data_IF_631094711282
#
_entry.id   IF_631094711282
#
_cell.length_a   1.000
_cell.length_b   1.000
_cell.length_c   1.000
_cell.angle_alpha   90.00
_cell.angle_beta   90.00
_cell.angle_gamma   90.00
#
_symmetry.space_group_name_H-M   'P 1'
#
loop_
_entity.id
_entity.type
_entity.pdbx_description
1 polymer ?
#
# COMPACT_ATOMS: atom_id res chain seq x y z
N UNK A 1 -37.65 -42.04 47.91
CA UNK A 1 -37.97 -41.75 46.46
C UNK A 1 -38.44 -40.27 46.15
N UNK A 2 -37.24 -39.28 45.29
CA UNK A 2 -37.06 -38.22 44.95
C UNK A 2 -36.30 -38.18 43.65
N UNK A 3 -37.01 -37.85 42.30
CA UNK A 3 -36.31 -37.93 41.34
C UNK A 3 -35.87 -36.61 41.00
N UNK A 4 -34.74 -36.23 41.19
CA UNK A 4 -34.32 -34.84 40.59
C UNK A 4 -34.17 -34.63 39.18
N UNK A 5 -34.88 -34.02 38.39
CA UNK A 5 -35.00 -33.81 37.03
C UNK A 5 -34.05 -32.31 36.77
N UNK A 6 -32.68 -32.66 36.49
CA UNK A 6 -31.96 -31.32 35.43
C UNK A 6 -31.98 -31.31 34.68
N UNK A 7 -32.88 -29.79 34.30
CA UNK A 7 -32.96 -29.08 33.19
C UNK A 7 -31.63 -28.94 32.56
N UNK A 8 -31.25 -28.63 31.26
CA UNK A 8 -30.11 -28.58 30.85
C UNK A 8 -30.50 -26.63 30.16
N UNK A 9 -29.18 -26.31 31.12
CA UNK A 9 -29.10 -24.68 31.16
C UNK A 9 -27.88 -24.47 29.84
N UNK A 10 -28.86 -24.15 28.43
CA UNK A 10 -28.17 -23.65 27.73
C UNK A 10 -27.70 -21.92 27.67
N UNK A 11 -26.45 -22.21 27.61
CA UNK A 11 -25.48 -20.83 27.65
C UNK A 11 -25.73 -20.00 26.29
N UNK A 12 -25.88 -18.77 26.13
CA UNK A 12 -25.67 -18.56 24.86
C UNK A 12 -24.64 -18.27 24.91
N UNK A 13 -23.89 -18.18 23.29
CA UNK A 13 -23.27 -18.20 22.60
C UNK A 13 -22.87 -16.49 22.11
N UNK A 14 -21.37 -15.96 22.88
CA UNK A 14 -21.63 -15.04 22.41
C UNK A 14 -21.04 -14.55 21.08
N UNK A 15 -22.52 -13.43 20.79
CA UNK A 15 -22.78 -12.65 19.48
C UNK A 15 -21.07 -12.08 19.07
N UNK A 16 -20.46 -11.94 17.71
CA UNK A 16 -19.59 -11.35 17.54
C UNK A 16 -20.24 -10.22 17.08
N UNK A 17 -18.97 -8.98 17.16
CA UNK A 17 -19.12 -7.59 17.55
C UNK A 17 -19.68 -7.49 16.07
N UNK A 18 -19.84 -7.79 14.70
CA UNK A 18 -20.41 -8.01 13.51
C UNK A 18 -21.89 -8.54 13.33
N UNK A 19 -22.37 -9.05 14.21
CA UNK A 19 -23.93 -9.05 14.42
C UNK A 19 -24.16 -7.94 15.78
N UNK A 20 -23.21 -7.14 16.43
CA UNK A 20 -23.71 -6.05 17.21
C UNK A 20 -23.77 -4.71 16.48
N UNK A 21 -22.72 -4.40 15.27
CA UNK A 21 -23.26 -3.58 14.45
C UNK A 21 -24.13 -3.33 13.45
N UNK A 22 -24.46 -4.65 12.93
CA UNK A 22 -25.86 -4.76 11.93
C UNK A 22 -27.15 -4.73 12.61
N UNK A 23 -27.33 -4.87 14.37
CA UNK A 23 -27.93 -4.69 14.52
C UNK A 23 -28.60 -2.89 14.78
N UNK A 24 -27.22 -2.62 15.35
CA UNK A 24 -27.60 -0.89 15.45
C UNK A 24 -27.85 -0.54 14.11
N UNK A 25 -27.87 -0.64 12.70
CA UNK A 25 -28.08 0.03 11.85
C UNK A 25 -29.65 -0.13 11.44
N UNK A 26 -30.01 -0.92 12.30
CA UNK A 26 -31.94 -0.99 11.89
C UNK A 26 -32.61 -1.02 12.63
N UNK A 27 -32.41 0.08 13.92
CA UNK A 27 -33.52 0.46 14.70
C UNK A 27 -33.29 2.23 14.82
N UNK A 28 -33.44 2.55 13.79
CA UNK A 28 -34.32 4.26 13.30
C UNK A 28 -36.01 3.59 12.25
N UNK A 29 -36.70 3.62 14.02
CA UNK A 29 -38.00 3.85 13.35
C UNK A 29 -38.49 5.20 14.25
N UNK A 30 -39.34 6.38 12.95
CA UNK A 30 -39.87 7.39 13.62
C UNK A 30 -40.67 7.71 14.45
N UNK A 31 -40.30 9.09 15.12
CA UNK A 31 -41.39 9.52 15.35
C UNK A 31 -41.52 10.95 15.14
N UNK A 32 -42.78 11.20 14.33
CA UNK A 32 -43.26 12.16 13.42
C UNK A 32 -43.71 12.73 14.57
N UNK A 33 -43.27 14.24 14.90
CA UNK A 33 -43.63 15.31 14.90
C UNK A 33 -43.31 17.22 14.52
N UNK A 34 -44.21 17.45 13.95
CA UNK A 34 -44.50 18.58 12.78
C UNK A 34 -43.48 19.80 13.56
N UNK A 35 -43.04 20.37 12.26
CA UNK A 35 -42.56 22.13 12.19
C UNK A 35 -41.16 22.54 11.52
N UNK A 36 -41.65 22.87 10.43
CA UNK A 36 -40.88 23.83 9.32
C UNK A 36 -39.59 23.75 8.96
N UNK A 37 -40.31 23.58 7.43
CA UNK A 37 -39.01 23.33 6.28
C UNK A 37 -38.14 23.96 6.79
N UNK A 38 -36.57 23.41 7.06
CA UNK A 38 -35.39 23.97 6.79
C UNK A 38 -34.97 22.84 5.51
N UNK A 39 -34.83 23.07 4.36
CA UNK A 39 -34.25 22.13 3.40
C UNK A 39 -32.42 22.85 3.23
N UNK A 40 -31.98 21.52 4.07
CA UNK A 40 -30.61 20.90 3.96
C UNK A 40 -31.04 19.64 2.97
N UNK A 41 -30.31 20.52 1.97
CA UNK A 41 -29.75 19.61 0.12
C UNK A 41 -28.56 19.08 1.14
N UNK A 42 -28.87 17.54 1.48
CA UNK A 42 -27.55 16.89 1.50
C UNK A 42 -26.70 16.90 0.35
N UNK A 43 -25.59 17.81 0.50
CA UNK A 43 -24.71 17.57 -0.79
C UNK A 43 -24.06 16.36 -0.67
N UNK A 44 -24.91 15.22 -1.67
CA UNK A 44 -23.80 13.62 -2.42
C UNK A 44 -22.19 14.74 -2.19
N UNK A 45 -21.56 14.07 -1.63
CA UNK A 45 -20.13 14.16 -1.89
C UNK A 45 -19.76 13.90 -3.26
N UNK A 46 -19.02 14.91 -4.28
CA UNK A 46 -18.78 14.43 -5.61
C UNK A 46 -17.93 13.38 -5.23
N UNK A 47 -18.23 12.17 -6.56
CA UNK A 47 -16.94 11.08 -6.07
C UNK A 47 -15.68 11.73 -6.85
N UNK A 48 -14.62 10.67 -6.08
CA UNK A 48 -13.17 11.58 -6.53
C UNK A 48 -13.04 11.67 -7.82
N UNK A 49 -12.15 12.74 -8.65
CA UNK A 49 -12.26 12.55 -9.71
C UNK A 49 -11.73 11.85 -11.22
N UNK A 50 -11.37 10.31 -10.21
CA UNK A 50 -10.91 9.30 -10.79
C UNK A 50 -11.51 8.32 -10.98
N UNK A 51 -13.40 8.50 -10.24
CA UNK A 51 -14.04 7.70 -10.57
C UNK A 51 -14.62 7.56 -11.40
N UNK A 52 -14.27 7.30 -12.76
CA UNK A 52 -15.09 7.46 -13.96
C UNK A 52 -15.41 5.91 -14.16
N UNK A 53 -17.11 5.66 -14.04
CA UNK A 53 -17.87 4.45 -14.96
C UNK A 53 -16.56 4.18 -16.33
N UNK A 54 -15.67 4.06 -16.14
CA UNK A 54 -14.92 3.64 -17.89
C UNK A 54 -14.94 2.28 -18.17
N UNK A 55 -16.03 2.32 -19.60
CA UNK A 55 -15.99 1.11 -20.12
C UNK A 55 -14.44 1.00 -20.56
N UNK A 56 -14.01 -0.56 -19.96
CA UNK A 56 -12.57 -1.10 -20.03
C UNK A 56 -12.07 -1.92 -19.41
N UNK A 57 -10.96 -2.85 -19.53
CA UNK A 57 -10.30 -3.23 -18.87
C UNK A 57 -9.70 -2.59 -17.79
N UNK A 58 -9.50 -3.11 -16.07
CA UNK A 58 -9.40 -2.76 -14.86
C UNK A 58 -7.23 -2.30 -15.16
N UNK A 59 -7.32 -1.12 -14.47
CA UNK A 59 -5.85 -0.92 -15.08
C UNK A 59 -4.83 -1.64 -13.90
N UNK A 60 -5.35 -1.77 -12.90
CA UNK A 60 -4.76 -2.83 -11.78
C UNK A 60 -5.76 -3.82 -11.50
N UNK A 61 -5.73 -5.54 -11.68
CA UNK A 61 -6.60 -6.09 -11.38
C UNK A 61 -6.86 -6.44 -10.01
N UNK A 62 -8.00 -6.59 -9.51
CA UNK A 62 -8.37 -6.99 -8.21
C UNK A 62 -8.02 -7.86 -7.35
N UNK A 63 -6.71 -8.94 -7.96
CA UNK A 63 -5.99 -10.15 -7.46
C UNK A 63 -4.53 -9.51 -7.04
N UNK A 64 -4.24 -7.96 -7.63
CA UNK A 64 -3.18 -7.14 -7.48
C UNK A 64 -3.16 -5.80 -6.99
N UNK A 65 -4.25 -5.70 -6.01
CA UNK A 65 -4.61 -4.40 -5.38
C UNK A 65 -4.38 -5.54 -4.12
N UNK A 66 -3.18 -4.36 -3.50
CA UNK A 66 -2.54 -4.74 -2.06
C UNK A 66 -2.46 -3.30 -1.44
N UNK A 67 -1.82 -3.68 -0.13
CA UNK A 67 -1.61 -2.02 0.80
C UNK A 67 -0.06 -2.42 1.80
N UNK A 68 0.69 -1.36 1.72
CA UNK A 68 1.75 -1.19 2.49
C UNK A 68 0.99 -0.58 4.10
N UNK A 69 1.22 -1.71 4.79
CA UNK A 69 0.55 -1.45 6.23
C UNK A 69 1.30 -0.53 7.11
N UNK A 70 2.03 0.47 6.68
CA UNK A 70 2.72 1.57 7.26
C UNK A 70 1.16 2.36 7.30
N UNK A 71 0.50 2.05 5.88
CA UNK A 71 -0.78 2.92 6.02
C UNK A 71 -1.53 3.02 7.44
N UNK A 72 -1.75 2.00 7.72
CA UNK A 72 -2.87 1.47 8.76
C UNK A 72 -2.13 1.08 10.30
N UNK A 73 -0.64 1.37 9.91
CA UNK A 73 0.27 1.50 11.53
C UNK A 73 -0.31 1.67 12.92
N UNK A 74 -0.98 2.48 12.42
CA UNK A 74 -1.79 3.05 13.96
C UNK A 74 -2.54 2.02 14.37
N UNK A 75 -3.65 1.35 13.64
CA UNK A 75 -4.22 0.38 13.63
C UNK A 75 -3.52 -1.31 14.10
N UNK A 76 -2.17 -1.26 13.48
CA UNK A 76 -1.60 -2.60 13.78
C UNK A 76 -1.34 -2.15 15.16
N UNK A 77 -0.87 -1.24 15.29
CA UNK A 77 -0.35 -0.68 16.73
C UNK A 77 -1.52 -1.15 17.80
N UNK A 78 -2.68 -0.33 17.62
CA UNK A 78 -3.84 -0.24 18.75
C UNK A 78 -4.61 -1.93 18.41
N UNK A 79 -4.84 -2.17 17.79
CA UNK A 79 -5.75 -3.50 17.30
C UNK A 79 -5.63 -4.89 17.07
N UNK A 80 -4.14 -4.73 16.48
CA UNK A 80 -3.28 -6.01 16.37
C UNK A 80 -3.46 -6.48 14.32
N UNK A 81 -3.16 -6.92 13.56
CA UNK A 81 -2.83 -7.92 12.63
C UNK A 81 -4.22 -8.65 12.50
N UNK A 82 -4.45 -9.32 13.27
CA UNK A 82 -5.76 -9.92 13.51
C UNK A 82 -6.92 -9.03 13.00
N UNK A 83 -7.62 -8.17 13.83
CA UNK A 83 -8.98 -6.88 13.05
C UNK A 83 -8.22 -6.17 12.25
N UNK A 84 -6.66 -5.67 11.98
CA UNK A 84 -6.43 -5.13 10.61
C UNK A 84 -6.59 -6.32 9.43
N UNK A 85 -6.56 -7.29 9.22
CA UNK A 85 -6.50 -8.29 8.27
C UNK A 85 -7.77 -8.44 8.05
N UNK A 86 -8.62 -8.71 9.24
CA UNK A 86 -10.12 -9.15 9.32
C UNK A 86 -10.60 -7.81 8.17
N UNK A 87 -10.81 -6.43 8.43
CA UNK A 87 -11.03 -5.37 7.99
C UNK A 87 -10.27 -5.76 6.59
N UNK A 88 -9.36 -5.27 6.17
CA UNK A 88 -8.54 -5.60 4.95
C UNK A 88 -8.86 -6.05 3.79
N UNK A 89 -9.42 -7.58 3.97
CA UNK A 89 -9.95 -8.38 3.56
C UNK A 89 -11.28 -7.81 2.55
N UNK A 90 -12.22 -7.28 4.08
CA UNK A 90 -13.46 -7.06 3.75
C UNK A 90 -13.50 -5.68 3.50
N UNK A 91 -12.78 -4.78 3.17
CA UNK A 91 -12.19 -3.99 2.47
C UNK A 91 -12.13 -4.54 0.51
N UNK A 92 -11.67 -5.82 0.51
CA UNK A 92 -11.37 -5.99 -0.74
C UNK A 92 -9.78 -6.16 -1.13
N UNK A 93 -8.85 -6.10 -0.44
CA UNK A 93 -7.64 -5.93 -0.68
C UNK A 93 -7.29 -7.97 -0.37
N UNK A 94 -6.18 -7.81 -1.69
CA UNK A 94 -5.97 -9.51 -1.92
C UNK A 94 -4.02 -9.69 -1.31
N UNK A 95 -3.49 -8.57 -1.34
CA UNK A 95 -1.87 -8.30 -0.52
C UNK A 95 -1.53 -7.34 0.26
N UNK A 96 -0.75 -7.67 1.34
CA UNK A 96 -0.33 -6.96 2.04
C UNK A 96 1.19 -6.67 1.50
N UNK A 97 1.68 -5.42 2.01
CA UNK A 97 3.03 -5.71 2.12
C UNK A 97 3.80 -5.18 3.43
N UNK A 98 4.12 -5.61 4.09
CA UNK A 98 5.08 -5.64 5.27
C UNK A 98 5.72 -3.94 5.72
N UNK A 99 5.20 -3.37 7.11
CA UNK A 99 5.69 -2.19 7.87
C UNK A 99 6.50 -2.76 8.34
N UNK A 100 7.70 -4.10 8.78
CA UNK A 100 7.75 -4.51 10.57
C UNK A 100 6.61 -5.90 10.70
N UNK A 101 6.95 -6.49 11.35
CA UNK A 101 6.71 -7.70 12.13
C UNK A 101 5.77 -7.50 13.19
N UNK A 102 5.58 -6.91 13.88
CA UNK A 102 4.99 -6.33 15.35
C UNK A 102 3.77 -5.91 15.46
N UNK A 103 3.63 -5.46 16.49
CA UNK A 103 2.19 -5.32 16.71
C UNK A 103 1.52 -4.50 17.68
N UNK A 104 2.45 -3.63 17.90
CA UNK A 104 3.01 -2.58 19.34
C UNK A 104 2.24 -2.76 20.71
N UNK A 105 1.57 -2.14 21.30
CA UNK A 105 0.73 -2.32 22.05
C UNK A 105 0.01 -3.32 22.41
N UNK A 106 -1.05 -4.11 21.67
CA UNK A 106 -1.46 -5.39 21.54
C UNK A 106 -0.32 -6.63 22.26
N UNK A 107 0.84 -6.50 22.19
CA UNK A 107 1.63 -7.29 22.66
C UNK A 107 2.26 -8.60 21.36
N UNK A 108 3.04 -9.19 21.81
CA UNK A 108 4.42 -10.23 20.64
C UNK A 108 3.29 -10.68 20.16
N UNK A 109 3.49 -11.16 18.82
CA UNK A 109 3.05 -11.99 17.70
C UNK A 109 4.44 -12.80 17.27
N UNK A 110 4.02 -13.91 16.54
CA UNK A 110 5.46 -14.77 16.28
C UNK A 110 4.62 -14.85 14.65
N UNK A 111 6.08 -14.90 13.93
CA UNK A 111 6.09 -14.89 12.09
C UNK A 111 4.44 -16.06 11.91
N UNK A 112 4.86 -17.25 12.51
CA UNK A 112 3.42 -18.25 12.14
C UNK A 112 1.83 -18.19 12.24
N UNK A 113 1.96 -16.96 13.22
CA UNK A 113 0.68 -16.65 14.06
C UNK A 113 0.14 -15.54 12.74
N UNK A 114 1.32 -14.57 11.99
CA UNK A 114 0.91 -13.56 11.09
C UNK A 114 0.71 -14.43 10.21
N UNK A 115 1.15 -15.32 9.36
CA UNK A 115 0.93 -16.26 8.38
C UNK A 115 -0.64 -16.72 8.68
N UNK A 116 -0.92 -17.65 9.72
CA UNK A 116 -2.10 -17.88 9.92
C UNK A 116 -3.20 -17.09 9.79
N UNK A 117 -3.10 -15.98 10.16
CA UNK A 117 -3.98 -14.59 10.38
C UNK A 117 -4.27 -14.40 8.65
N UNK A 118 -3.22 -14.35 7.83
CA UNK A 118 -3.08 -13.92 6.27
C UNK A 118 -4.20 -14.92 5.61
N UNK A 119 -3.79 -16.22 6.30
CA UNK A 119 -4.71 -17.54 5.52
C UNK A 119 -6.04 -17.64 5.73
N UNK A 120 -6.26 -17.23 7.07
CA UNK A 120 -7.95 -17.18 7.52
C UNK A 120 -8.72 -15.79 6.80
N UNK A 121 -7.89 -14.82 6.39
CA UNK A 121 -8.49 -13.80 5.87
C UNK A 121 -8.15 -14.45 4.23
N UNK A 122 -7.50 -15.01 3.65
CA UNK A 122 -7.38 -14.97 2.16
C UNK A 122 -6.57 -14.00 1.85
N UNK A 123 -5.52 -13.41 2.46
CA UNK A 123 -4.41 -12.10 2.00
C UNK A 123 -3.30 -12.71 1.98
N UNK A 124 -2.31 -12.50 1.11
CA UNK A 124 -0.92 -12.42 0.81
C UNK A 124 -0.16 -11.46 1.44
N UNK A 125 0.86 -12.51 1.59
CA UNK A 125 2.11 -11.64 2.09
C UNK A 125 3.18 -11.20 0.12
N UNK A 126 2.89 -10.14 -0.24
CA UNK A 126 3.37 -10.02 -1.02
C UNK A 126 4.83 -9.19 -0.90
N UNK A 127 4.98 -8.36 -0.57
CA UNK A 127 6.24 -7.99 -0.40
C UNK A 127 6.55 -7.38 1.42
N UNK A 128 7.67 -6.82 1.65
CA UNK A 128 8.17 -6.33 3.10
C UNK A 128 9.35 -5.43 3.28
N UNK A 129 8.91 -4.10 3.68
CA UNK A 129 9.72 -3.24 3.69
C UNK A 129 10.28 -3.34 5.61
N UNK A 130 11.72 -4.05 5.18
CA UNK A 130 12.44 -4.37 6.18
C UNK A 130 13.88 -3.69 6.80
N UNK A 131 14.40 -3.29 7.54
CA UNK A 131 16.06 -2.98 7.02
C UNK A 131 17.07 -3.63 7.17
N UNK A 132 17.09 -4.30 5.40
CA UNK A 132 18.01 -5.26 5.00
C UNK A 132 19.82 -4.87 5.03
N UNK A 133 20.59 -5.54 6.36
CA UNK A 133 22.07 -5.44 6.11
C UNK A 133 22.63 -7.32 5.09
N UNK A 134 23.77 -7.32 5.22
CA UNK A 134 24.59 -8.35 4.88
C UNK A 134 24.63 -9.01 6.04
N UNK A 135 24.35 -8.27 7.85
CA UNK A 135 23.92 -9.60 8.78
C UNK A 135 23.01 -9.90 8.71
N UNK A 136 22.18 -9.49 8.60
CA UNK A 136 20.83 -9.87 9.02
C UNK A 136 19.55 -10.33 7.15
N UNK A 137 20.21 -10.36 6.16
CA UNK A 137 19.42 -11.20 5.12
C UNK A 137 19.13 -12.81 4.84
N UNK A 138 19.87 -13.35 5.99
CA UNK A 138 19.93 -14.70 5.87
C UNK A 138 18.79 -15.08 6.98
N UNK A 139 18.24 -14.28 8.16
CA UNK A 139 17.52 -14.24 8.41
C UNK A 139 15.94 -13.50 7.94
N UNK A 140 16.07 -12.75 7.00
CA UNK A 140 14.50 -11.81 6.52
C UNK A 140 14.25 -12.83 5.28
N UNK A 141 15.39 -13.84 5.07
CA UNK A 141 15.26 -14.52 3.67
C UNK A 141 13.82 -15.90 4.51
N UNK A 142 14.39 -16.05 5.78
CA UNK A 142 14.10 -17.25 6.58
C UNK A 142 12.18 -16.81 6.78
N UNK A 143 12.04 -15.16 7.18
CA UNK A 143 10.59 -15.02 7.68
C UNK A 143 9.97 -15.24 6.31
N UNK A 144 10.44 -14.48 5.10
CA UNK A 144 9.76 -14.47 3.93
C UNK A 144 9.50 -15.69 3.46
N UNK A 145 10.07 -16.55 3.72
CA UNK A 145 9.78 -17.98 3.45
C UNK A 145 8.57 -18.85 4.15
N UNK A 146 8.62 -17.99 5.78
CA UNK A 146 7.56 -18.26 6.58
C UNK A 146 6.35 -17.89 6.20
N UNK A 147 6.19 -16.70 5.85
CA UNK A 147 4.84 -15.06 5.24
C UNK A 147 4.73 -15.44 4.25
N UNK A 148 5.65 -16.62 3.35
CA UNK A 148 5.16 -17.24 1.66
C UNK A 148 5.15 -15.41 0.99
N UNK A 149 6.57 -14.70 1.40
CA UNK A 149 6.75 -13.54 0.83
C UNK A 149 7.76 -13.49 -1.05
N UNK A 150 7.03 -13.38 -1.80
CA UNK A 150 8.34 -13.15 -2.76
C UNK A 150 9.26 -12.06 -2.67
N UNK A 151 8.95 -10.81 -2.16
CA UNK A 151 9.93 -9.68 -2.47
C UNK A 151 10.09 -9.36 -1.25
N UNK A 152 11.96 -8.65 -1.04
CA UNK A 152 11.86 -8.15 0.59
C UNK A 152 12.37 -6.51 -0.01
N UNK A 153 12.46 -5.65 0.64
CA UNK A 153 13.05 -4.34 0.20
C UNK A 153 12.81 -3.87 1.55
N UNK A 154 13.29 -2.34 0.88
CA UNK A 154 13.59 -1.25 2.50
C UNK A 154 12.75 0.20 1.80
N UNK A 155 12.11 0.50 2.86
CA UNK A 155 11.01 1.74 2.89
C UNK A 155 11.85 3.14 2.65
N UNK A 156 13.20 2.79 2.56
CA UNK A 156 13.90 4.05 2.52
C UNK A 156 15.14 4.05 1.71
N UNK A 157 16.10 4.83 1.29
CA UNK A 157 17.48 4.71 0.69
C UNK A 157 18.16 3.94 1.46
N UNK A 158 18.60 3.14 0.34
CA UNK A 158 19.51 2.35 0.69
C UNK A 158 20.99 2.76 1.20
N UNK A 159 21.11 3.92 1.09
CA UNK A 159 22.18 4.11 2.09
C UNK A 159 22.10 6.12 2.33
N UNK A 160 22.96 6.97 3.15
CA UNK A 160 22.80 7.50 3.75
C UNK A 160 24.03 8.48 3.13
N UNK A 161 24.97 8.40 2.48
CA UNK A 161 25.94 8.78 1.80
C UNK A 161 25.85 9.22 0.42
N UNK A 162 25.39 10.39 0.22
CA UNK A 162 25.00 10.90 -0.97
C UNK A 162 25.56 11.38 -2.29
N UNK A 163 27.01 10.18 -2.32
CA UNK A 163 27.92 10.62 -3.34
C UNK A 163 27.72 9.48 -4.66
N UNK A 164 28.37 9.40 -5.51
CA UNK A 164 28.58 8.40 -7.13
C UNK A 164 28.69 7.41 -6.22
N UNK A 165 30.09 6.76 -5.16
CA UNK A 165 30.54 5.85 -4.40
C UNK A 165 29.86 5.26 -3.80
N UNK A 166 28.92 6.22 -3.24
CA UNK A 166 28.41 5.93 -1.93
C UNK A 166 27.28 5.05 -2.38
N UNK A 167 26.19 5.48 -2.74
CA UNK A 167 25.20 5.15 -4.02
C UNK A 167 26.03 3.63 -5.22
N UNK A 168 26.83 3.69 -5.52
CA UNK A 168 27.33 2.51 -6.19
C UNK A 168 27.86 1.49 -5.17
N UNK A 169 28.54 1.59 -4.03
CA UNK A 169 28.80 0.75 -3.04
C UNK A 169 27.60 0.24 -2.61
N UNK A 170 26.77 0.72 -2.18
CA UNK A 170 25.43 0.67 -1.19
C UNK A 170 24.81 -0.46 -2.47
N UNK A 171 24.99 -0.07 -4.24
CA UNK A 171 24.03 -0.82 -5.04
C UNK A 171 25.12 -2.41 -5.05
N UNK A 172 26.29 -2.37 -5.19
CA UNK A 172 27.44 -3.70 -4.97
C UNK A 172 26.64 -4.71 -3.83
N UNK A 173 26.29 -4.00 -2.97
CA UNK A 173 25.80 -4.42 -1.29
C UNK A 173 24.63 -5.22 -1.57
N UNK A 174 23.60 -4.70 -2.20
CA UNK A 174 22.21 -5.10 -2.40
C UNK A 174 22.71 -6.09 -3.60
N UNK A 175 23.27 -6.00 -5.18
CA UNK A 175 23.58 -7.19 -5.80
C UNK A 175 24.06 -8.70 -4.65
N UNK A 176 24.93 -8.63 -3.80
CA UNK A 176 25.50 -9.26 -3.37
C UNK A 176 24.40 -10.42 -2.72
N UNK A 177 23.17 -9.13 -1.30
CA UNK A 177 22.31 -9.87 -1.04
C UNK A 177 20.87 -10.47 -1.77
N UNK A 178 20.90 -9.91 -3.19
CA UNK A 178 20.18 -10.11 -3.96
C UNK A 178 20.17 -11.73 -4.18
N UNK A 179 21.67 -11.98 -4.79
CA UNK A 179 22.15 -13.12 -5.08
C UNK A 179 21.44 -14.33 -3.93
N UNK A 180 22.06 -13.79 -2.71
CA UNK A 180 21.29 -14.89 -1.31
C UNK A 180 19.90 -15.18 -1.82
N UNK A 181 18.95 -14.16 -1.38
CA UNK A 181 17.85 -14.12 -1.82
C UNK A 181 17.35 -14.88 -2.98
N UNK A 182 17.77 -14.32 -4.54
CA UNK A 182 17.54 -15.23 -5.49
C UNK A 182 18.21 -16.71 -5.49
N UNK A 183 18.81 -16.94 -5.00
CA UNK A 183 18.96 -18.17 -4.68
C UNK A 183 17.77 -19.08 -3.85
N UNK A 184 17.26 -18.29 -3.41
CA UNK A 184 16.13 -19.30 -1.97
C UNK A 184 14.67 -18.58 -2.96
N UNK A 185 14.76 -18.08 -4.13
CA UNK A 185 13.25 -17.75 -4.94
C UNK A 185 13.01 -16.54 -4.27
N UNK A 186 13.40 -15.70 -3.79
CA UNK A 186 13.19 -14.10 -3.36
C UNK A 186 14.23 -13.19 -3.88
N UNK A 187 13.30 -12.16 -4.69
CA UNK A 187 13.73 -11.34 -5.50
C UNK A 187 13.62 -10.09 -4.18
N UNK A 188 14.79 -9.36 -4.35
CA UNK A 188 14.98 -8.04 -3.83
C UNK A 188 14.54 -6.78 -4.51
N UNK A 189 13.99 -5.74 -3.62
CA UNK A 189 13.50 -4.82 -4.30
C UNK A 189 13.80 -3.30 -3.82
N UNK A 190 14.10 -2.60 -4.47
CA UNK A 190 14.60 -0.97 -3.81
C UNK A 190 13.30 -0.13 -4.34
N UNK A 191 12.74 0.03 -2.99
CA UNK A 191 11.83 1.99 -2.85
C UNK A 191 12.25 3.25 -3.10
N UNK A 192 11.71 3.69 -3.54
CA UNK A 192 12.20 5.38 -3.59
C UNK A 192 10.79 6.20 -2.85
N UNK A 193 11.72 7.26 -2.94
CA UNK A 193 10.76 8.62 -2.24
C UNK A 193 11.65 9.55 -3.11
N UNK A 194 11.39 10.42 -3.32
CA UNK A 194 11.78 12.12 -4.15
C UNK A 194 13.39 12.26 -4.72
N UNK A 195 13.90 11.69 -3.21
CA UNK A 195 15.16 12.21 -2.85
C UNK A 195 16.08 11.30 -4.39
N UNK A 196 15.81 10.10 -4.29
CA UNK A 196 16.40 9.09 -5.13
C UNK A 196 16.24 9.85 -6.98
N UNK A 197 15.64 10.91 -6.90
CA UNK A 197 15.09 11.49 -8.83
C UNK A 197 16.18 12.46 -8.10
N UNK A 198 16.57 13.13 -7.15
CA UNK A 198 17.71 14.28 -7.36
C UNK A 198 19.13 13.87 -7.35
N UNK A 199 20.23 14.65 -7.27
CA UNK A 199 21.62 14.10 -8.22
C UNK A 199 22.73 14.40 -6.92
N UNK A 200 23.44 13.17 -7.12
CA UNK A 200 24.61 12.71 -6.24
C UNK A 200 25.24 14.35 -5.59
N UNK A 201 26.15 14.56 -4.52
CA UNK A 201 26.28 15.83 -3.80
C UNK A 201 27.57 16.08 -4.52
N UNK A 202 28.25 15.17 -5.30
CA UNK A 202 29.62 15.08 -5.63
C UNK A 202 29.81 15.26 -7.64
N UNK A 203 28.58 14.91 -8.10
CA UNK A 203 28.75 15.16 -9.28
C UNK A 203 26.55 15.56 -9.62
N UNK A 204 26.63 16.66 -9.72
CA UNK A 204 25.22 17.36 -9.80
C UNK A 204 24.69 17.07 -11.51
N UNK A 205 25.84 16.25 -12.24
CA UNK A 205 25.19 15.62 -13.75
C UNK A 205 24.67 14.11 -13.65
N UNK A 206 24.96 13.44 -12.37
CA UNK A 206 24.03 12.24 -11.86
C UNK A 206 23.67 11.95 -11.31
N UNK A 207 22.04 11.50 -11.77
CA UNK A 207 20.64 11.05 -11.04
C UNK A 207 20.98 10.00 -10.14
N UNK A 208 20.53 10.17 -9.37
CA UNK A 208 20.64 9.19 -8.31
C UNK A 208 20.18 7.14 -8.74
N UNK A 209 18.79 8.01 -9.00
CA UNK A 209 17.94 6.80 -9.21
C UNK A 209 18.57 5.90 -11.08
N UNK A 210 19.02 7.23 -12.00
CA UNK A 210 19.65 6.52 -12.99
C UNK A 210 21.22 5.89 -12.48
N UNK A 211 21.88 6.16 -11.30
CA UNK A 211 23.20 5.27 -10.94
C UNK A 211 22.22 3.97 -10.26
N UNK A 212 21.89 4.10 -9.93
CA UNK A 212 20.62 2.64 -9.28
C UNK A 212 20.65 1.90 -10.26
N UNK A 213 19.68 2.34 -11.48
CA UNK A 213 19.18 1.65 -12.57
C UNK A 213 20.63 1.40 -13.59
N UNK A 214 21.76 1.40 -13.17
CA UNK A 214 23.34 1.11 -13.86
C UNK A 214 23.72 0.01 -13.02
N UNK A 215 23.40 0.25 -11.98
CA UNK A 215 24.20 -0.25 -10.67
C UNK A 215 23.57 -2.01 -10.49
N UNK A 216 22.47 -1.62 -10.58
CA UNK A 216 21.66 -2.99 -9.83
C UNK A 216 21.19 -4.17 -11.11
N UNK A 217 21.99 -5.39 -10.65
CA UNK A 217 21.72 -6.16 -11.63
C UNK A 217 20.09 -6.53 -11.72
N UNK A 218 19.23 -6.60 -12.76
CA UNK A 218 18.27 -6.40 -13.24
C UNK A 218 17.05 -7.81 -12.77
N UNK A 219 18.41 -8.84 -12.81
CA UNK A 219 17.82 -10.20 -12.22
C UNK A 219 18.07 -10.50 -10.47
N UNK A 220 18.37 -9.63 -9.68
CA UNK A 220 18.49 -9.54 -8.58
C UNK A 220 17.88 -8.43 -7.72
N UNK A 221 17.72 -7.38 -8.17
CA UNK A 221 16.94 -6.33 -7.78
C UNK A 221 16.51 -5.87 -8.28
N UNK A 222 14.91 -5.34 -8.11
CA UNK A 222 13.63 -5.26 -8.87
C UNK A 222 13.63 -3.73 -8.35
N UNK A 223 12.97 -2.58 -9.16
CA UNK A 223 12.32 -1.45 -8.16
C UNK A 223 10.99 -1.55 -7.57
N UNK A 224 10.62 -1.32 -6.35
CA UNK A 224 9.32 -0.84 -6.27
C UNK A 224 9.23 0.76 -6.51
N UNK A 225 7.99 1.09 -7.45
CA UNK A 225 8.69 2.74 -7.40
C UNK A 225 7.03 3.52 -6.90
N UNK A 226 7.56 3.92 -5.87
CA UNK A 226 6.57 4.83 -5.49
C UNK A 226 5.99 5.90 -6.33
N UNK A 227 5.00 5.91 -7.24
CA UNK A 227 4.49 6.15 -7.91
C UNK A 227 4.52 8.45 -8.05
N UNK A 228 3.38 8.11 -6.45
CA UNK A 228 3.52 9.84 -5.78
C UNK A 228 5.20 10.72 -5.50
N UNK A 229 5.98 9.70 -4.62
CA UNK A 229 7.56 10.64 -4.59
C UNK A 229 8.01 10.79 -6.05
N UNK A 230 7.97 9.90 -7.07
CA UNK A 230 8.35 9.75 -8.15
C UNK A 230 8.46 11.32 -8.76
N UNK A 231 6.55 11.64 -8.92
CA UNK A 231 5.96 12.57 -9.27
C UNK A 231 6.67 14.11 -8.56
N UNK A 232 6.66 13.82 -7.14
CA UNK A 232 7.08 14.81 -6.80
C UNK A 232 8.51 14.98 -6.43
N UNK A 233 9.74 13.93 -6.92
CA UNK A 233 10.75 14.33 -7.39
C UNK A 233 11.16 14.44 -8.78
N UNK A 234 10.02 14.55 -9.55
CA UNK A 234 9.83 15.17 -11.13
C UNK A 234 9.76 16.66 -10.55
N UNK A 235 8.78 16.78 -9.91
CA UNK A 235 8.64 18.71 -9.72
C UNK A 235 10.32 19.46 -9.35
N UNK A 236 10.39 18.54 -8.01
CA UNK A 236 11.58 19.05 -7.55
C UNK A 236 13.15 18.81 -8.28
N UNK A 237 13.39 17.93 -9.25
CA UNK A 237 14.36 17.53 -9.92
C UNK A 237 14.04 17.38 -11.52
N UNK A 238 13.40 18.52 -12.25
CA UNK A 238 13.16 17.59 -13.59
C UNK A 238 13.98 17.10 -14.57
N UNK A 239 13.46 17.15 -15.59
CA UNK A 239 14.49 16.71 -16.78
C UNK A 239 14.31 14.65 -16.86
N UNK A 240 13.24 14.07 -16.23
CA UNK A 240 13.03 13.05 -16.20
C UNK A 240 11.17 12.62 -16.43
N UNK A 241 10.47 11.65 -16.59
CA UNK A 241 9.49 11.40 -16.40
C UNK A 241 9.07 10.10 -15.85
N UNK A 242 8.00 9.31 -14.28
CA UNK A 242 8.62 8.49 -14.30
C UNK A 242 8.06 7.21 -14.88
N UNK A 243 7.18 7.06 -15.91
CA UNK A 243 7.08 6.30 -16.71
C UNK A 243 7.60 5.69 -17.42
N UNK A 244 8.51 6.44 -18.23
CA UNK A 244 9.63 6.57 -18.87
C UNK A 244 10.82 5.06 -18.13
N UNK A 245 10.92 5.29 -16.75
CA UNK A 245 11.56 4.38 -16.51
C UNK A 245 10.63 2.96 -16.43
N UNK A 246 9.74 2.91 -15.94
CA UNK A 246 8.66 1.71 -16.40
C UNK A 246 8.54 1.26 -17.44
N UNK A 247 8.74 2.28 -18.57
CA UNK A 247 8.48 1.68 -19.77
C UNK A 247 9.73 1.30 -20.60
N UNK A 248 10.60 1.81 -20.28
CA UNK A 248 12.20 0.88 -20.16
C UNK A 248 12.53 -0.57 -20.48
N UNK A 249 12.03 -0.49 -18.94
CA UNK A 249 11.97 -2.37 -18.80
C UNK A 249 10.85 -3.08 -17.62
N UNK A 250 9.65 -2.72 -18.17
CA UNK A 250 8.57 -3.13 -17.49
C UNK A 250 8.92 -4.16 -16.47
N UNK A 251 9.58 -5.46 -16.54
CA UNK A 251 9.75 -6.56 -15.65
C UNK A 251 10.97 -5.99 -14.60
N UNK A 252 11.03 -5.18 -14.30
CA UNK A 252 12.20 -4.15 -13.22
C UNK A 252 11.57 -3.61 -12.56
N UNK A 253 9.76 -3.56 -12.45
CA UNK A 253 8.90 -3.00 -11.95
C UNK A 253 7.30 -4.09 -11.22
N UNK A 254 7.76 -4.96 -10.68
CA UNK A 254 6.48 -6.09 -10.18
C UNK A 254 5.78 -4.91 -9.17
N UNK A 255 6.38 -4.20 -8.79
CA UNK A 255 5.44 -3.39 -7.27
C UNK A 255 5.51 -2.39 -7.93
N UNK A 256 4.11 -0.95 -7.47
CA UNK A 256 4.28 -0.04 -7.81
C UNK A 256 2.98 0.46 -6.61
N UNK A 257 4.34 1.54 -5.72
CA UNK A 257 3.10 1.79 -5.36
C UNK A 257 2.28 2.92 -4.98
N UNK A 258 0.69 2.96 -5.42
CA UNK A 258 0.15 3.87 -5.86
C UNK A 258 -0.16 4.91 -4.10
N UNK A 259 0.56 5.91 -4.06
CA UNK A 259 0.02 7.12 -3.01
C UNK A 259 -0.36 7.66 -4.06
N UNK A 260 -1.36 8.93 -3.44
CA UNK A 260 -1.62 10.00 -4.02
C UNK A 260 -1.35 10.86 -3.35
N UNK A 261 -1.14 13.04 -3.98
CA UNK A 261 -1.49 13.93 -3.69
C UNK A 261 -1.49 15.31 -4.05
N UNK A 262 -1.95 16.04 -3.26
CA UNK A 262 -2.32 17.11 -4.31
C UNK A 262 -1.06 18.71 -4.12
N UNK A 263 -1.10 19.17 -5.30
CA UNK A 263 -0.20 20.58 -5.59
C UNK A 263 -0.57 20.97 -4.54
N UNK A 264 0.19 21.52 -3.24
CA UNK A 264 0.65 22.31 -2.04
C UNK A 264 2.03 23.49 -2.31
N UNK A 265 2.17 24.41 -2.35
CA UNK A 265 3.23 25.23 -2.67
C UNK A 265 4.04 25.49 -1.63
N UNK A 266 2.92 25.21 -0.50
CA UNK A 266 3.29 25.75 1.16
C UNK A 266 3.79 24.67 1.78
N UNK A 267 3.80 23.75 1.49
CA UNK A 267 4.28 22.10 1.61
C UNK A 267 5.95 22.28 1.37
N UNK A 268 7.02 21.72 2.13
CA UNK A 268 8.21 21.63 2.05
C UNK A 268 8.74 20.84 1.07
N UNK A 269 8.17 20.21 0.25
CA UNK A 269 8.16 19.28 -0.90
C UNK A 269 7.05 19.49 -1.72
N UNK A 270 6.39 20.61 -2.14
CA UNK A 270 5.46 20.93 -2.84
C UNK A 270 4.08 20.42 -3.14
N UNK A 271 3.91 19.38 -1.96
CA UNK A 271 1.98 18.16 -2.44
C UNK A 271 2.27 18.16 -0.82
N UNK A 272 1.19 17.93 -0.75
CA UNK A 272 0.78 16.85 0.27
C UNK A 272 -0.08 15.77 0.21
N UNK A 273 0.07 14.52 0.80
CA UNK A 273 -0.24 13.39 0.68
C UNK A 273 -1.69 13.47 0.97
N UNK A 274 -2.69 12.71 0.50
CA UNK A 274 -3.83 12.70 0.02
C UNK A 274 -4.39 11.26 -0.27
N UNK A 275 -5.97 11.13 0.27
CA UNK A 275 -6.53 9.61 -0.45
C UNK A 275 -6.35 9.52 -1.87
N UNK A 276 -5.97 8.39 -2.43
CA UNK A 276 -6.34 7.55 -3.35
C UNK A 276 -7.25 8.21 -4.71
N UNK A 277 -6.93 9.11 -5.48
CA UNK A 277 -8.00 9.11 -6.20
C UNK A 277 -8.59 10.66 -5.89
N UNK A 278 -8.05 11.40 -4.98
CA UNK A 278 -8.39 12.88 -4.26
C UNK A 278 -7.39 13.98 -4.66
N UNK A 279 -6.14 13.25 -5.20
CA UNK A 279 -4.99 14.01 -5.38
C UNK A 279 -4.94 14.20 -7.07
N UNK A 280 -4.00 14.94 -7.33
CA UNK A 280 -3.67 15.49 -8.52
C UNK A 280 -2.61 14.48 -9.66
N UNK A 281 -2.17 13.61 -9.48
CA UNK A 281 -1.47 12.29 -10.23
C UNK A 281 -2.75 11.87 -10.78
N UNK A 282 -2.09 11.70 -12.69
CA UNK A 282 -2.89 11.05 -12.83
C UNK A 282 -2.62 9.55 -13.61
N UNK A 283 -3.00 8.88 -12.48
CA UNK A 283 -2.67 7.58 -12.38
C UNK A 283 -3.39 6.73 -13.93
N UNK A 284 -4.28 7.36 -14.43
CA UNK A 284 -4.98 6.42 -15.35
C UNK A 284 -4.23 6.81 -17.17
N UNK A 285 -3.36 7.72 -17.08
CA UNK A 285 -2.46 8.28 -17.73
C UNK A 285 -1.08 7.42 -17.39
N UNK A 286 -0.81 7.00 -16.19
CA UNK A 286 0.22 6.56 -15.92
C UNK A 286 0.25 4.93 -16.29
N UNK A 287 -0.92 4.57 -15.56
CA UNK A 287 -1.09 3.19 -15.68
C UNK A 287 -1.27 2.46 -17.05
N UNK A 288 -2.08 3.32 -17.82
CA UNK A 288 -2.81 2.90 -19.21
C UNK A 288 -1.92 2.03 -20.10
N UNK A 289 -0.61 2.94 -20.60
CA UNK A 289 0.54 2.19 -21.26
C UNK A 289 0.90 0.81 -20.63
N UNK A 290 0.81 0.40 -19.59
CA UNK A 290 1.59 -0.66 -18.94
C UNK A 290 0.87 -2.18 -19.63
N UNK A 291 1.88 -2.64 -20.11
CA UNK A 291 1.27 -4.36 -20.26
C UNK A 291 1.20 -5.02 -19.43
N UNK A 292 0.90 -6.48 -19.58
CA UNK A 292 1.24 -7.83 -18.28
C UNK A 292 0.60 -7.00 -17.03
N UNK A 293 -0.41 -6.26 -16.77
CA UNK A 293 -0.80 -5.82 -15.82
C UNK A 293 -0.82 -7.33 -14.44
N UNK A 294 -1.40 -8.42 -14.92
CA UNK A 294 -1.52 -9.46 -14.16
C UNK A 294 -0.11 -9.88 -13.79
N UNK A 295 0.68 -9.02 -13.84
CA UNK A 295 2.32 -9.75 -13.13
C UNK A 295 3.03 -8.23 -12.34
N UNK A 296 1.70 -7.49 -12.43
CA UNK A 296 2.81 -6.42 -11.16
C UNK A 296 1.38 -5.79 -10.35
N UNK A 297 2.27 -5.76 -8.80
CA UNK A 297 1.28 -5.38 -7.92
C UNK A 297 1.06 -4.08 -8.16
N UNK A 298 -0.36 -3.45 -7.27
CA UNK A 298 -0.43 -1.63 -7.02
C UNK A 298 -0.49 -2.17 -5.88
N UNK A 299 -0.09 -1.28 -4.78
CA UNK A 299 0.51 -1.20 -3.64
C UNK A 299 -0.21 0.02 -2.88
N UNK A 300 -1.74 0.31 -2.63
CA UNK A 300 -1.97 1.33 -1.90
C UNK A 300 -0.50 1.63 -0.66
N UNK A 301 -0.59 2.88 -0.64
CA UNK A 301 0.13 3.69 0.68
C UNK A 301 -0.46 5.22 0.84
N UNK A 302 -0.63 5.64 2.65
CA UNK A 302 -0.72 7.21 2.77
C UNK A 302 -0.33 7.32 4.04
N UNK A 303 1.00 7.52 4.15
CA UNK A 303 1.80 8.25 5.13
C UNK A 303 1.26 8.42 6.02
N UNK A 304 0.27 9.80 5.73
CA UNK A 304 -0.28 10.14 6.91
C UNK A 304 -1.97 9.75 7.13
N UNK A 305 -2.17 8.60 7.01
CA UNK A 305 -3.77 8.25 7.22
C UNK A 305 -4.04 8.69 8.27
N UNK A 306 -3.53 8.19 9.25
CA UNK A 306 -4.39 8.26 10.46
C UNK A 306 -4.87 9.78 10.63
N UNK A 307 -4.18 10.89 10.03
CA UNK A 307 -4.64 12.63 10.44
C UNK A 307 -4.64 12.88 9.56
N UNK A 308 -4.83 12.70 8.38
CA UNK A 308 -5.37 13.33 7.38
C UNK A 308 -6.45 12.54 6.82
N UNK A 309 -7.84 13.05 6.13
CA UNK A 309 -8.94 12.62 5.15
C UNK A 309 -9.31 13.63 4.45
N UNK A 310 -10.19 13.57 3.37
CA UNK A 310 -10.77 14.19 2.83
C UNK A 310 -12.00 14.44 3.06
N UNK A 311 -12.15 15.33 3.38
CA UNK A 311 -13.61 16.62 4.52
C UNK A 311 -14.84 16.17 3.35
N UNK A 312 -15.69 15.49 4.08
CA UNK A 312 -16.54 15.01 4.85
C UNK A 312 -16.02 14.43 5.86
N UNK A 313 -15.15 13.55 4.90
CA UNK A 313 -14.53 12.13 5.85
C UNK A 313 -13.87 12.32 7.00
N UNK A 314 -14.29 10.86 8.21
CA UNK A 314 -13.53 11.26 9.46
C UNK A 314 -11.83 10.70 9.14
N UNK A 315 -11.35 11.19 10.22
CA UNK A 315 -9.72 10.93 10.40
C UNK A 315 -9.88 9.28 10.59
N UNK A 316 -9.74 8.40 9.93
CA UNK A 316 -9.42 7.24 10.09
C UNK A 316 -8.48 6.43 9.06
N UNK A 317 -7.84 5.99 9.33
CA UNK A 317 -6.58 4.91 8.54
C UNK A 317 -7.53 3.96 7.42
N UNK A 318 -8.15 3.43 8.51
CA UNK A 318 -9.21 2.13 8.01
C UNK A 318 -10.18 2.63 6.30
N UNK A 319 -10.42 3.35 7.22
CA UNK A 319 -11.55 4.64 6.13
C UNK A 319 -10.93 4.84 5.44
N UNK A 320 -9.89 5.71 5.26
CA UNK A 320 -8.84 6.25 3.69
C UNK A 320 -8.67 4.94 3.11
N UNK A 321 -8.33 3.77 3.84
CA UNK A 321 -7.75 2.69 3.05
C UNK A 321 -8.90 2.11 1.81
N UNK A 322 -10.28 1.74 2.77
CA UNK A 322 -11.46 1.76 1.96
C UNK A 322 -11.71 2.44 0.82
N UNK A 323 -11.76 3.64 0.98
CA UNK A 323 -11.73 4.96 -0.02
C UNK A 323 -10.62 4.69 -1.12
N UNK A 324 -9.95 4.61 -0.99
CA UNK A 324 -8.56 4.34 -1.64
C UNK A 324 -8.82 3.08 -2.39
N UNK A 325 -8.83 2.07 -2.48
CA UNK A 325 -9.24 0.85 -2.46
C UNK A 325 -10.48 1.40 -3.94
N UNK A 326 -11.21 1.77 -3.56
CA UNK A 326 -12.64 1.74 -4.28
C UNK A 326 -11.55 2.96 -6.15
N UNK A 327 -11.03 3.90 -5.39
CA UNK A 327 -10.28 4.73 -6.16
C UNK A 327 -9.20 3.16 -7.43
N UNK A 328 -8.76 2.91 -6.58
CA UNK A 328 -8.07 1.84 -7.37
C UNK A 328 -8.46 1.40 -8.31
N UNK A 329 -9.18 0.44 -7.25
CA UNK A 329 -10.41 -0.70 -8.41
C UNK A 329 -11.42 0.09 -9.18
N UNK A 330 -11.55 1.16 -9.48
CA UNK A 330 -12.19 2.26 -10.76
C UNK A 330 -11.20 2.69 -11.81
N UNK A 331 -9.94 2.32 -11.84
CA UNK A 331 -9.54 2.94 -12.87
C UNK A 331 -9.47 1.87 -13.76
N UNK A 332 -9.58 2.27 -14.99
CA UNK A 332 -10.20 1.71 -16.67
C UNK A 332 -9.04 1.82 -17.51
N UNK A 333 -8.68 1.43 -18.38
CA UNK A 333 -8.18 1.86 -19.45
C UNK A 333 -9.34 2.12 -20.24
N UNK A 334 -8.76 2.95 -21.49
CA UNK A 334 -9.75 3.57 -22.80
C UNK A 334 -9.76 2.75 -23.24
N UNK A 335 -10.77 2.87 -23.85
CA UNK A 335 -12.01 1.70 -24.93
C UNK A 335 -10.71 1.68 -26.33
N UNK A 336 -9.89 0.51 -26.51
CA UNK A 336 -9.00 0.51 -27.47
C UNK A 336 -9.73 -0.14 -28.93
N UNK A 337 -11.21 0.49 -29.10
CA UNK A 337 -11.86 0.74 -29.93
C UNK A 337 -12.66 1.48 -31.34
N UNK A 338 -11.10 2.27 -30.91
CA UNK A 338 -11.30 3.83 -31.91
C UNK A 338 -9.64 4.04 -32.43
N UNK A 339 -9.02 3.06 -33.34
CA UNK A 339 -7.86 3.30 -34.08
C UNK A 339 -8.62 1.86 -35.39
#
# INVERSE_FOLDING_TARGET
MHHDHAHPTISPKPMSRRTMLKALAASSVAVSLGGAAFGASAATAAPPAHAADGKGARLVPKSRIGIQLFTVRDKVASVGFRAVFEELAEIGFSDVEFAGYTQGNVGPITIAEIRRLLDDNGLRATGSHVNLTPANIDQQIEIAHQLGTQFLGQGGPITRTNTVSGWTTAAQTWNEMGAKAAASGIRLYAHNHAGEFGFTSDDPTRRVYDLLWDEFDPALVAFEMDVFWAHVGQHLSPGFSPIDYVLRDPDRFPLLHLKDGKLNPESGNGYDIIEFGAGDIDYQSFLAPLRNRGQRWGMYEQDNAATTAVAPNPLDSLGNAARSYRGIEGLRGGDASGR
#
